data_IF_503650995281
#
_entry.id   IF_503650995281
#
_cell.length_a   1.000
_cell.length_b   1.000
_cell.length_c   1.000
_cell.angle_alpha   90.00
_cell.angle_beta   90.00
_cell.angle_gamma   90.00
#
_symmetry.space_group_name_H-M   'P 1'
#
loop_
_entity.id
_entity.type
_entity.pdbx_description
1 polymer ?
#
# COMPACT_ATOMS: atom_id res chain seq x y z
N UNK A 1 2.10 3.39 14.20
CA UNK A 1 3.17 2.18 13.74
C UNK A 1 1.47 1.45 13.08
N UNK A 2 2.19 0.56 12.25
CA UNK A 2 1.38 -0.20 11.26
C UNK A 2 0.62 -1.54 12.13
N UNK A 3 -0.67 -1.86 12.97
CA UNK A 3 -0.68 -3.24 14.00
C UNK A 3 -1.65 -4.15 13.28
N UNK A 4 -2.14 -3.87 12.25
CA UNK A 4 -2.82 -4.73 11.99
C UNK A 4 -2.36 -5.14 10.58
N UNK A 5 -3.12 -6.95 10.10
CA UNK A 5 -2.50 -7.17 9.15
C UNK A 5 -2.73 -6.78 7.74
N UNK A 6 -3.94 -5.70 7.78
CA UNK A 6 -4.50 -4.76 6.41
C UNK A 6 -3.24 -4.01 6.54
N UNK A 7 -2.61 -3.62 7.67
CA UNK A 7 -2.02 -2.51 7.70
C UNK A 7 -0.62 -2.91 7.27
N UNK A 8 -0.01 -4.05 7.80
CA UNK A 8 0.93 -4.74 7.27
C UNK A 8 1.08 -4.70 6.30
N UNK A 9 0.49 -5.54 5.25
CA UNK A 9 0.02 -6.08 4.03
C UNK A 9 0.38 -4.87 3.19
N UNK A 10 -0.52 -3.21 3.66
CA UNK A 10 -0.61 -2.50 2.43
C UNK A 10 0.73 -1.83 2.76
N UNK A 11 1.30 -1.91 3.81
CA UNK A 11 2.48 -1.20 4.17
C UNK A 11 4.02 -1.87 3.57
N UNK A 12 3.24 -3.55 2.99
CA UNK A 12 5.03 -4.57 2.56
C UNK A 12 4.99 -4.35 0.99
N UNK A 13 3.60 -3.94 0.83
CA UNK A 13 3.16 -4.65 -1.21
C UNK A 13 2.75 -3.09 -1.77
N UNK A 14 1.80 -2.45 -1.12
CA UNK A 14 1.26 -0.83 -1.61
C UNK A 14 1.95 0.08 -2.52
N UNK A 15 2.20 -0.12 -3.52
CA UNK A 15 3.06 1.33 -4.34
C UNK A 15 3.13 2.88 -3.71
N UNK A 16 4.23 3.16 -3.54
CA UNK A 16 4.63 4.26 -3.17
C UNK A 16 4.47 5.77 -3.88
N UNK A 17 4.89 4.77 -4.85
CA UNK A 17 4.60 6.27 -6.22
C UNK A 17 3.09 6.85 -6.59
N UNK A 18 1.98 6.18 -5.80
CA UNK A 18 0.78 6.95 -6.18
C UNK A 18 0.51 7.61 -5.12
N UNK A 19 -0.40 8.89 -5.14
CA UNK A 19 -0.74 9.91 -4.30
C UNK A 19 -1.51 9.74 -3.32
N UNK A 20 -2.71 9.02 -4.11
CA UNK A 20 -3.66 8.21 -3.23
C UNK A 20 -4.14 6.99 -3.85
N UNK A 21 -5.17 6.48 -2.50
CA UNK A 21 -5.42 4.85 -2.59
C UNK A 21 -6.51 4.99 -4.06
N UNK A 22 -7.01 5.85 -4.43
CA UNK A 22 -7.67 5.97 -5.83
C UNK A 22 -6.82 6.00 -7.18
N UNK A 23 -5.57 6.48 -6.99
CA UNK A 23 -4.51 6.32 -8.28
C UNK A 23 -3.98 4.70 -7.95
N UNK A 24 -3.90 4.26 -7.16
CA UNK A 24 -3.45 2.56 -6.77
C UNK A 24 -4.17 1.76 -8.15
N UNK A 25 -3.64 1.32 -8.87
CA UNK A 25 -4.10 0.27 -10.38
C UNK A 25 -4.95 -0.71 -9.61
N UNK A 26 -5.89 -1.19 -10.43
CA UNK A 26 -6.84 -2.09 -9.93
C UNK A 26 -6.41 -3.65 -9.53
N UNK A 27 -4.88 -3.89 -10.27
CA UNK A 27 -4.37 -4.74 -10.16
C UNK A 27 -3.67 -5.24 -8.79
N UNK A 28 -2.88 -4.06 -8.58
CA UNK A 28 -2.25 -3.91 -7.10
C UNK A 28 -3.37 -3.85 -5.92
N UNK A 29 -4.36 -3.69 -5.98
CA UNK A 29 -5.59 -3.62 -5.58
C UNK A 29 -5.78 -4.69 -5.36
N UNK A 30 -6.36 -5.42 -6.42
CA UNK A 30 -6.46 -6.85 -6.27
C UNK A 30 -5.37 -7.74 -5.57
N UNK A 31 -4.04 -8.07 -6.06
CA UNK A 31 -3.25 -8.11 -5.42
C UNK A 31 -3.44 -8.24 -3.94
N UNK A 32 -2.66 -7.41 -3.11
CA UNK A 32 -3.03 -6.95 -2.14
C UNK A 32 -4.25 -7.24 -1.30
N UNK A 33 -5.21 -7.64 -2.26
CA UNK A 33 -6.69 -7.96 -1.32
C UNK A 33 -6.49 -9.31 -1.41
N UNK A 34 -5.91 -10.18 -2.06
CA UNK A 34 -5.88 -11.61 -2.38
C UNK A 34 -4.16 -12.31 -1.47
N UNK A 35 -3.45 -11.17 -1.07
CA UNK A 35 -2.66 -11.48 0.13
C UNK A 35 -3.08 -11.54 1.69
N UNK A 36 -4.11 -11.12 1.57
CA UNK A 36 -4.79 -10.87 2.95
C UNK A 36 -5.69 -12.52 3.19
N UNK A 37 -5.70 -12.86 2.38
CA UNK A 37 -6.27 -14.70 2.54
C UNK A 37 -5.40 -15.53 3.40
N UNK A 38 -4.24 -15.16 2.96
CA UNK A 38 -3.46 -16.04 3.84
C UNK A 38 -3.63 -15.92 5.43
N UNK A 39 -4.35 -14.52 5.66
CA UNK A 39 -4.34 -14.46 7.53
C UNK A 39 -5.71 -14.25 7.47
N UNK A 40 -7.09 -14.47 6.81
CA UNK A 40 -8.29 -14.62 6.96
C UNK A 40 -9.25 -14.89 6.26
N UNK A 41 -9.84 -15.75 6.41
CA UNK A 41 -10.98 -16.56 5.31
C UNK A 41 -12.13 -15.61 4.77
N UNK A 42 -11.71 -15.01 4.38
CA UNK A 42 -12.48 -13.69 3.13
C UNK A 42 -12.89 -14.31 1.81
N UNK A 43 -14.31 -14.07 2.08
CA UNK A 43 -14.97 -14.55 0.61
C UNK A 43 -14.71 -12.99 -0.78
N UNK A 44 -13.65 -12.77 -1.26
CA UNK A 44 -13.86 -11.79 -2.26
C UNK A 44 -14.75 -11.78 -3.41
N UNK A 45 -15.80 -12.94 -3.41
CA UNK A 45 -16.14 -12.73 -4.15
C UNK A 45 -17.23 -11.99 -4.26
N UNK A 46 -17.56 -11.93 -2.70
CA UNK A 46 -19.15 -10.98 -2.57
C UNK A 46 -18.45 -9.56 -2.60
N UNK A 47 -19.18 -8.82 -3.41
CA UNK A 47 -18.95 -7.18 -3.66
C UNK A 47 -19.06 -6.55 -2.13
N UNK A 48 -19.47 -6.64 -1.07
CA UNK A 48 -20.59 -5.55 0.06
C UNK A 48 -18.87 -6.06 1.20
N UNK A 49 -18.37 -7.96 1.19
CA UNK A 49 -16.63 -8.09 1.34
C UNK A 49 -15.72 -7.07 1.12
N UNK A 50 -15.60 -7.29 -0.28
CA UNK A 50 -14.86 -6.62 -1.75
C UNK A 50 -14.75 -4.78 -0.81
N UNK A 51 -15.78 -4.26 -0.91
CA UNK A 51 -15.90 -2.89 -0.23
C UNK A 51 -15.58 -2.58 1.07
N UNK A 52 -15.85 -3.29 1.68
CA UNK A 52 -15.66 -3.49 3.43
C UNK A 52 -14.12 -3.53 3.09
N UNK A 53 -13.17 -4.28 2.91
CA UNK A 53 -11.62 -4.23 2.70
C UNK A 53 -11.28 -3.75 1.90
N UNK A 54 -11.51 -3.09 1.11
CA UNK A 54 -10.98 -1.80 -0.01
C UNK A 54 -11.34 -0.60 0.48
N UNK A 55 -12.30 -0.49 1.40
CA UNK A 55 -12.34 0.17 2.82
C UNK A 55 -10.92 0.83 3.88
N UNK A 56 -10.84 -0.30 4.19
CA UNK A 56 -9.76 -0.60 5.25
C UNK A 56 -8.43 -0.14 4.91
N UNK A 57 -8.35 -1.09 3.53
CA UNK A 57 -7.35 -1.04 2.82
C UNK A 57 -6.74 0.76 2.11
N UNK A 58 -7.99 1.31 1.89
CA UNK A 58 -8.03 3.01 1.48
C UNK A 58 -7.58 3.60 3.09
N UNK A 59 -7.86 3.23 3.96
CA UNK A 59 -7.25 3.76 5.30
C UNK A 59 -6.27 3.93 5.72
N UNK A 60 -5.60 1.94 5.91
CA UNK A 60 -4.12 2.08 5.91
C UNK A 60 -2.98 2.71 5.24
N UNK A 61 -3.30 2.83 3.38
CA UNK A 61 -2.64 3.63 2.76
C UNK A 61 -2.54 4.53 3.13
N UNK A 62 -4.01 5.76 3.40
CA UNK A 62 -3.59 6.81 3.84
C UNK A 62 -2.74 7.14 4.96
N UNK A 63 -2.67 6.51 5.74
CA UNK A 63 -2.07 6.15 7.11
C UNK A 63 -0.67 6.10 6.64
N UNK A 64 -0.44 5.45 5.69
CA UNK A 64 1.10 5.08 4.87
C UNK A 64 1.64 5.96 4.82
N UNK A 65 0.91 6.49 3.38
CA UNK A 65 1.09 7.92 2.92
C UNK A 65 1.65 8.45 3.83
N UNK A 66 0.98 9.49 5.56
CA UNK A 66 1.33 10.26 6.10
C UNK A 66 2.27 9.99 6.82
N UNK A 67 2.70 8.65 6.77
CA UNK A 67 4.05 8.68 7.53
C UNK A 67 5.39 8.54 6.83
N UNK A 68 4.89 8.59 5.54
CA UNK A 68 6.09 8.82 4.25
C UNK A 68 6.18 10.13 3.71
N UNK A 69 5.18 11.13 4.52
CA UNK A 69 5.11 12.57 3.92
C UNK A 69 6.49 13.36 4.43
N UNK A 70 7.45 12.46 5.24
CA UNK A 70 9.09 13.17 5.13
C UNK A 70 9.66 13.36 3.51
N UNK A 71 9.41 12.20 2.86
CA UNK A 71 9.74 12.42 1.10
C UNK A 71 8.96 13.55 1.00
N UNK A 72 8.23 14.63 1.33
CA UNK A 72 7.22 15.88 0.44
C UNK A 72 8.75 17.23 1.18
N UNK A 73 9.78 16.54 2.11
CA UNK A 73 10.57 17.24 2.30
C UNK A 73 11.82 17.39 1.22
N UNK A 74 11.53 16.77 -0.01
CA UNK A 74 12.31 16.46 -0.90
C UNK A 74 11.71 17.01 -1.76
N UNK A 75 12.20 18.41 -2.94
CA UNK A 75 11.70 19.45 -3.44
C UNK A 75 10.91 18.53 -4.94
N UNK A 76 10.51 17.37 -5.20
CA UNK A 76 9.75 16.54 -6.02
C UNK A 76 9.50 14.80 -5.45
N UNK A 77 8.43 14.20 -5.88
CA UNK A 77 7.72 13.17 -5.96
C UNK A 77 9.14 12.10 -6.51
N UNK A 78 10.05 12.28 -7.56
CA UNK A 78 10.87 11.97 -8.14
C UNK A 78 12.21 11.57 -7.13
N UNK A 79 12.44 12.66 -6.57
CA UNK A 79 13.68 12.88 -5.60
C UNK A 79 13.50 11.79 -3.78
N UNK A 80 11.86 12.24 -3.56
CA UNK A 80 11.41 11.74 -2.72
C UNK A 80 11.62 10.12 -2.84
N UNK A 81 11.50 9.88 -4.03
CA UNK A 81 11.48 7.99 -4.31
C UNK A 81 13.01 7.56 -4.37
N UNK A 82 13.62 8.32 -4.56
CA UNK A 82 15.45 7.92 -5.17
C UNK A 82 15.75 8.05 -3.74
N UNK A 83 15.15 8.25 -2.87
CA UNK A 83 15.72 9.11 -1.71
C UNK A 83 15.32 7.73 -0.64
N UNK A 84 14.56 7.09 -1.08
CA UNK A 84 13.67 5.84 -0.28
C UNK A 84 14.79 5.28 0.54
N UNK A 85 14.50 4.66 2.16
CA UNK A 85 15.18 3.79 2.42
C UNK A 85 15.27 2.64 1.62
N UNK A 86 16.74 1.74 2.07
CA UNK A 86 17.23 0.57 1.60
C UNK A 86 16.13 -0.42 1.23
N UNK A 87 15.92 -0.68 0.57
CA UNK A 87 15.33 -1.84 -0.66
C UNK A 87 14.60 -3.08 0.59
N UNK A 88 15.91 -3.34 1.12
CA UNK A 88 15.75 -4.21 2.54
C UNK A 88 14.74 -4.00 2.93
N UNK A 89 14.29 -2.41 3.71
CA UNK A 89 13.76 -2.17 5.07
C UNK A 89 12.46 -2.01 4.10
N UNK A 90 11.63 -2.34 3.10
CA UNK A 90 10.41 -2.12 2.52
C UNK A 90 9.97 -3.45 1.71
N UNK A 91 10.33 -4.98 2.35
CA UNK A 91 9.39 -6.19 1.65
C UNK A 91 9.92 -6.62 0.55
N UNK A 92 10.99 -6.22 -0.55
CA UNK A 92 10.98 -6.73 -1.86
C UNK A 92 9.91 -6.47 -2.80
N UNK A 93 9.60 -5.00 -2.84
CA UNK A 93 8.59 -4.50 -3.51
C UNK A 93 8.91 -4.74 -4.86
N UNK A 94 8.80 -4.78 -6.08
CA UNK A 94 8.70 -4.22 -7.46
C UNK A 94 8.90 -3.18 -7.76
N UNK A 95 10.04 -3.19 -8.54
CA UNK A 95 10.35 -1.81 -8.96
C UNK A 95 9.58 -0.76 -9.36
N UNK A 96 8.50 -1.57 -10.01
CA UNK A 96 7.65 -0.68 -10.71
C UNK A 96 6.58 0.03 -9.46
N UNK A 97 6.59 -0.20 -8.13
CA UNK A 97 5.67 0.23 -7.34
C UNK A 97 6.38 1.58 -6.49
N UNK A 98 7.87 1.74 -6.92
CA UNK A 98 8.46 2.89 -6.66
C UNK A 98 8.88 4.09 -7.72
N UNK A 99 7.50 3.92 -8.91
CA UNK A 99 8.18 5.04 -10.12
C UNK A 99 7.05 5.45 -10.11
#
# INVERSE_FOLDING_TARGET
MFTSEIGITVQGGAPVCKYGWSDVDKDDKRLLREDLRVFFTVDLTDPAVVAYVGSKMSTAYSQFKTRLKEWKAFGSPEQGRANLPNADLWNERSVSHWH
#
